data_IF_294910392446
#
_entry.id   IF_294910392446
#
_cell.length_a   1.000
_cell.length_b   1.000
_cell.length_c   1.000
_cell.angle_alpha   90.00
_cell.angle_beta   90.00
_cell.angle_gamma   90.00
#
_symmetry.space_group_name_H-M   'P 1'
#
loop_
_entity.id
_entity.type
_entity.pdbx_description
1 polymer ?
#
# COMPACT_ATOMS: atom_id res chain seq x y z
N UNK A 1 -5.99 -10.62 10.05
CA UNK A 1 -5.97 -10.85 8.78
C UNK A 1 -7.33 -10.58 8.03
N UNK A 2 -7.89 -10.93 6.56
CA UNK A 2 -8.84 -10.93 6.15
C UNK A 2 -9.69 -12.18 6.38
N UNK A 3 -9.57 -13.24 6.99
CA UNK A 3 -9.53 -14.15 7.68
C UNK A 3 -10.55 -13.96 8.51
N UNK A 4 -9.94 -12.82 9.79
CA UNK A 4 -10.29 -12.47 10.75
C UNK A 4 -11.55 -11.46 10.48
N UNK A 5 -11.56 -10.68 9.66
CA UNK A 5 -12.52 -9.89 8.99
C UNK A 5 -14.30 -10.63 8.48
N UNK A 6 -14.12 -12.06 8.09
CA UNK A 6 -15.15 -12.99 8.09
C UNK A 6 -16.09 -13.45 9.60
N UNK A 7 -14.52 -13.66 10.26
CA UNK A 7 -15.04 -14.34 11.28
C UNK A 7 -15.71 -13.25 12.28
N UNK A 8 -15.29 -12.27 12.51
CA UNK A 8 -15.87 -10.78 12.82
C UNK A 8 -17.80 -10.34 12.20
N UNK A 9 -17.85 -10.65 10.79
CA UNK A 9 -19.02 -10.53 10.67
C UNK A 9 -19.17 -11.67 9.76
N UNK A 10 -20.21 -12.68 9.85
CA UNK A 10 -20.18 -13.86 9.46
C UNK A 10 -21.15 -13.57 8.53
N UNK A 11 -21.43 -12.47 8.27
CA UNK A 11 -22.64 -12.12 6.85
C UNK A 11 -21.84 -11.98 5.49
N UNK A 12 -20.44 -11.89 6.00
CA UNK A 12 -19.75 -11.83 4.60
C UNK A 12 -19.63 -13.10 3.84
N UNK A 13 -19.90 -12.93 2.60
CA UNK A 13 -19.29 -14.54 1.68
C UNK A 13 -18.26 -14.23 1.13
N UNK A 14 -17.24 -13.00 0.87
CA UNK A 14 -16.08 -12.77 0.47
C UNK A 14 -15.66 -11.86 1.05
N UNK A 15 -14.34 -11.94 1.58
CA UNK A 15 -13.27 -10.56 1.30
C UNK A 15 -12.36 -10.46 -0.07
N UNK A 16 -12.16 -8.93 0.10
CA UNK A 16 -11.23 -8.79 -1.52
C UNK A 16 -10.05 -8.35 -0.65
N UNK A 17 -9.10 -8.36 -0.81
CA UNK A 17 -7.68 -8.07 -0.33
C UNK A 17 -6.99 -7.21 -1.36
N UNK A 18 -5.85 -6.35 -0.94
CA UNK A 18 -5.01 -5.23 -1.60
C UNK A 18 -6.01 -4.60 -2.62
N UNK A 19 -5.52 -5.09 -4.42
CA UNK A 19 -5.91 -4.28 -5.17
C UNK A 19 -7.67 -5.08 -6.01
N UNK A 20 -8.30 -4.20 -5.90
CA UNK A 20 -9.43 -5.13 -6.13
C UNK A 20 -10.34 -5.13 -7.83
N UNK A 21 -9.57 -4.28 -8.45
CA UNK A 21 -10.09 -4.63 -10.06
C UNK A 21 -10.32 -5.71 -10.92
N UNK A 22 -8.95 -6.51 -10.97
CA UNK A 22 -8.95 -7.99 -11.35
C UNK A 22 -9.79 -9.03 -10.65
N UNK A 23 -10.15 -9.15 -9.40
CA UNK A 23 -10.64 -9.53 -8.43
C UNK A 23 -11.78 -9.74 -8.31
N UNK A 24 -12.81 -8.54 -8.51
CA UNK A 24 -13.83 -8.07 -8.75
C UNK A 24 -14.37 -8.85 -9.83
N UNK A 25 -13.61 -8.66 -11.05
CA UNK A 25 -13.92 -8.65 -12.60
C UNK A 25 -14.02 -10.45 -12.49
N UNK A 26 -13.28 -11.12 -12.05
CA UNK A 26 -13.12 -12.67 -11.98
C UNK A 26 -14.48 -13.04 -11.24
N UNK A 27 -14.39 -12.38 -9.92
CA UNK A 27 -15.81 -13.25 -9.06
C UNK A 27 -17.23 -12.65 -10.35
N UNK A 28 -17.66 -11.51 -10.62
CA UNK A 28 -18.32 -11.33 -11.38
C UNK A 28 -18.54 -11.98 -12.48
N UNK A 29 -17.32 -12.48 -13.47
CA UNK A 29 -17.33 -13.74 -14.46
C UNK A 29 -18.04 -14.66 -13.64
N UNK A 30 -17.71 -15.27 -12.19
CA UNK A 30 -18.66 -16.55 -11.66
C UNK A 30 -17.72 -18.00 -11.67
N UNK A 31 -16.07 -17.22 -11.63
CA UNK A 31 -15.29 -18.14 -11.53
C UNK A 31 -15.32 -18.64 -9.96
N UNK A 32 -14.67 -19.85 -10.36
CA UNK A 32 -14.61 -20.85 -8.09
C UNK A 32 -13.82 -19.94 -7.57
N UNK A 33 -14.70 -19.38 -6.10
CA UNK A 33 -13.46 -18.70 -5.12
C UNK A 33 -12.36 -19.09 -4.77
N UNK A 34 -11.97 -20.39 -4.85
CA UNK A 34 -10.47 -20.75 -4.77
C UNK A 34 -9.63 -20.24 -5.72
N UNK A 35 -9.82 -20.33 -6.67
CA UNK A 35 -9.12 -20.27 -8.01
C UNK A 35 -8.52 -18.56 -8.16
N UNK A 36 -9.86 -17.41 -7.22
CA UNK A 36 -9.25 -16.16 -7.14
C UNK A 36 -9.00 -15.53 -6.34
N UNK A 37 -6.80 -14.98 -7.21
CA UNK A 37 -6.34 -14.38 -5.81
C UNK A 37 -7.04 -13.43 -5.25
N UNK A 38 -6.29 -13.42 -4.20
CA UNK A 38 -7.04 -12.18 -3.25
C UNK A 38 -8.20 -12.13 -2.59
N UNK A 39 -8.68 -12.96 -2.75
CA UNK A 39 -9.65 -13.19 -2.02
C UNK A 39 -9.74 -14.05 -0.01
N UNK A 40 -10.69 -13.83 0.49
CA UNK A 40 -11.38 -14.68 2.04
C UNK A 40 -12.39 -15.30 1.96
N UNK A 41 -12.65 -16.64 1.87
CA UNK A 41 -14.46 -16.93 1.63
C UNK A 41 -14.21 -17.89 2.71
N UNK A 42 -15.72 -18.33 3.07
CA UNK A 42 -15.80 -19.46 4.21
C UNK A 42 -15.95 -20.65 3.13
N UNK A 43 -14.77 -21.87 3.55
CA UNK A 43 -14.70 -23.19 3.24
C UNK A 43 -14.98 -24.16 4.46
N UNK A 44 -16.30 -24.95 4.29
CA UNK A 44 -16.31 -26.06 5.00
C UNK A 44 -16.24 -25.57 6.01
N UNK A 45 -17.55 -24.64 6.56
CA UNK A 45 -17.40 -23.33 8.02
C UNK A 45 -16.15 -22.90 8.34
N UNK A 46 -15.02 -22.74 8.20
CA UNK A 46 -13.45 -21.98 8.60
C UNK A 46 -13.85 -20.67 7.46
N UNK A 47 -13.06 -19.95 7.87
CA UNK A 47 -12.59 -18.90 6.69
C UNK A 47 -11.31 -19.44 6.19
N UNK A 48 -11.38 -19.29 4.46
CA UNK A 48 -10.10 -19.78 4.04
C UNK A 48 -9.67 -18.48 3.07
N UNK A 49 -8.11 -18.37 3.03
CA UNK A 49 -7.88 -17.23 2.40
C UNK A 49 -6.86 -17.71 1.15
N UNK A 50 -7.20 -17.39 -0.20
CA UNK A 50 -6.50 -17.48 -1.48
C UNK A 50 -5.06 -16.27 -1.35
N UNK A 51 -4.39 -17.26 -2.34
CA UNK A 51 -2.77 -16.69 -2.43
C UNK A 51 -3.16 -15.14 -2.96
N UNK A 52 -1.90 -14.51 -2.35
CA UNK A 52 -1.97 -12.70 -2.61
C UNK A 52 -2.07 -12.36 -3.73
N UNK A 53 -2.94 -11.71 -4.45
CA UNK A 53 -2.94 -11.09 -5.45
C UNK A 53 -1.37 -10.07 -5.41
N UNK A 54 -0.57 -9.58 -7.14
CA UNK A 54 0.37 -8.84 -6.99
C UNK A 54 -0.30 -7.77 -7.38
N UNK A 55 0.30 -6.53 -7.03
CA UNK A 55 0.11 -5.10 -7.60
C UNK A 55 -0.28 -5.17 -8.77
N UNK A 56 -1.58 -3.91 -9.88
CA UNK A 56 -1.64 -4.25 -11.02
C UNK A 56 -0.41 -3.05 -11.15
N UNK A 57 0.45 -4.02 -12.37
CA UNK A 57 1.59 -3.14 -13.15
C UNK A 57 1.38 -1.96 -13.91
N UNK A 58 0.14 -2.11 -14.90
CA UNK A 58 -0.05 -1.33 -16.03
C UNK A 58 -1.19 -0.37 -15.57
N UNK A 59 -0.87 0.85 -15.02
CA UNK A 59 -2.24 1.62 -14.72
C UNK A 59 -3.38 2.02 -16.01
N UNK A 60 -2.91 2.15 -17.35
CA UNK A 60 -3.21 2.09 -18.28
C UNK A 60 -4.63 1.12 -18.56
N UNK A 61 -4.56 -0.08 -17.92
CA UNK A 61 -5.23 -1.10 -17.99
C UNK A 61 -6.91 -0.96 -17.34
N UNK A 62 -6.61 -0.17 -16.25
CA UNK A 62 -7.67 0.45 -15.38
C UNK A 62 -8.23 1.51 -16.18
N UNK A 63 -9.83 0.81 -15.82
CA UNK A 63 -10.71 1.83 -16.80
C UNK A 63 -11.27 2.90 -15.33
N UNK A 64 -11.48 3.95 -16.73
CA UNK A 64 -11.91 5.48 -15.96
C UNK A 64 -13.04 4.90 -15.20
N UNK A 65 -12.59 5.96 -13.72
CA UNK A 65 -13.92 5.53 -12.62
C UNK A 65 -15.17 6.17 -13.60
N UNK A 66 -15.99 5.38 -12.72
CA UNK A 66 -17.61 5.71 -13.31
C UNK A 66 -18.53 6.89 -12.92
N UNK A 67 -17.68 7.96 -13.09
CA UNK A 67 -18.29 8.97 -12.47
C UNK A 67 -20.10 9.42 -12.60
N UNK A 68 -20.36 8.88 -13.58
CA UNK A 68 -21.70 8.92 -13.77
C UNK A 68 -22.57 8.16 -12.98
N UNK A 69 -22.21 7.11 -12.35
CA UNK A 69 -22.49 6.18 -11.22
C UNK A 69 -22.69 7.00 -9.58
N UNK A 70 -21.78 8.56 -9.28
CA UNK A 70 -21.88 8.69 -8.43
C UNK A 70 -22.87 9.85 -8.38
N UNK A 71 -23.70 10.43 -7.48
CA UNK A 71 -24.53 11.65 -7.00
C UNK A 71 -23.76 12.68 -7.26
N UNK A 72 -23.29 13.25 -7.95
CA UNK A 72 -22.02 14.41 -8.42
C UNK A 72 -22.79 15.88 -7.78
N UNK A 73 -24.20 16.30 -7.63
CA UNK A 73 -24.32 17.07 -6.65
C UNK A 73 -24.03 17.35 -5.40
N UNK A 74 -23.45 15.53 -5.00
CA UNK A 74 -23.38 16.36 -3.59
C UNK A 74 -21.52 16.31 -3.80
N UNK A 75 -21.19 16.55 -4.86
CA UNK A 75 -19.91 16.58 -4.94
C UNK A 75 -19.39 18.08 -5.80
N UNK A 76 -20.36 19.12 -5.28
CA UNK A 76 -20.13 20.49 -6.34
C UNK A 76 -19.39 21.76 -5.06
N UNK A 77 -18.07 22.03 -5.47
CA UNK A 77 -18.31 22.94 -4.98
C UNK A 77 -17.79 24.53 -5.61
N UNK A 78 -18.91 25.40 -5.07
CA UNK A 78 -18.92 26.81 -5.78
C UNK A 78 -19.32 26.84 -7.04
N UNK A 79 -20.91 25.81 -7.49
CA UNK A 79 -21.04 25.57 -8.90
C UNK A 79 -20.68 24.56 -9.66
N UNK A 80 -19.12 24.33 -9.49
CA UNK A 80 -18.11 23.43 -10.04
C UNK A 80 -18.07 22.14 -9.38
N UNK A 81 -18.79 21.13 -10.50
CA UNK A 81 -18.31 19.25 -9.96
C UNK A 81 -17.14 19.21 -10.20
N UNK A 82 -16.61 17.86 -8.77
CA UNK A 82 -15.13 18.10 -8.93
C UNK A 82 -15.12 16.07 -8.05
N UNK A 83 -14.48 15.55 -8.59
CA UNK A 83 -13.97 14.27 -8.64
C UNK A 83 -12.54 14.07 -8.11
N UNK A 84 -12.48 13.09 -7.28
CA UNK A 84 -10.77 12.73 -7.28
C UNK A 84 -10.06 11.86 -8.68
N UNK A 85 -8.83 11.62 -8.92
CA UNK A 85 -8.14 10.88 -9.98
C UNK A 85 -7.34 10.88 -8.71
N UNK A 86 -6.74 9.24 -9.03
CA UNK A 86 -5.73 8.67 -8.07
C UNK A 86 -4.42 9.07 -9.62
N UNK A 87 -3.64 9.60 -9.63
CA UNK A 87 -2.66 9.65 -10.91
C UNK A 87 -1.42 8.58 -10.23
N UNK A 88 -1.43 8.18 -9.00
CA UNK A 88 -0.56 7.18 -8.61
C UNK A 88 -0.82 6.96 -7.47
N UNK A 89 0.45 5.40 -6.90
CA UNK A 89 -0.22 4.59 -5.30
C UNK A 89 1.07 4.83 -4.78
N UNK A 90 0.95 4.30 -3.88
CA UNK A 90 1.83 4.69 -2.18
C UNK A 90 3.05 3.48 -2.81
N UNK A 91 3.91 3.77 -2.74
CA UNK A 91 5.41 2.86 -2.69
C UNK A 91 4.95 1.55 -1.94
N UNK A 92 5.42 0.23 -2.51
CA UNK A 92 5.67 -0.81 -1.50
C UNK A 92 6.95 -1.03 -0.88
N UNK A 93 6.86 -0.94 0.46
CA UNK A 93 8.05 -1.25 1.09
C UNK A 93 9.05 -2.15 0.31
N UNK A 94 10.26 -1.84 -0.13
CA UNK A 94 10.75 -2.91 -1.07
C UNK A 94 11.06 -4.18 -0.09
N UNK A 95 10.98 -5.15 -0.65
CA UNK A 95 11.18 -6.45 -0.51
C UNK A 95 12.38 -6.12 0.55
N UNK A 96 12.63 -6.68 1.74
CA UNK A 96 13.19 -6.19 3.00
C UNK A 96 15.29 -6.15 2.56
N UNK A 97 15.74 -5.26 1.83
CA UNK A 97 17.02 -4.69 1.26
C UNK A 97 18.01 -5.49 2.22
N UNK A 98 19.16 -6.76 1.23
CA UNK A 98 19.65 -7.04 1.84
C UNK A 98 20.46 -5.78 3.00
N UNK A 99 20.29 -6.21 4.47
CA UNK A 99 21.18 -4.92 5.21
C UNK A 99 22.46 -5.25 4.65
N UNK A 100 23.01 -4.63 3.61
CA UNK A 100 24.85 -4.61 3.89
C UNK A 100 25.18 -3.96 4.94
N UNK A 101 26.53 -5.36 5.62
CA UNK A 101 26.91 -5.03 7.02
C UNK A 101 27.44 -4.09 6.41
N UNK A 102 26.97 -3.23 7.74
CA UNK A 102 27.58 -1.55 7.78
C UNK A 102 28.98 -1.90 7.63
N UNK A 103 29.93 -1.65 6.74
CA UNK A 103 31.55 -1.77 6.83
C UNK A 103 31.71 -1.82 8.83
N UNK A 104 32.27 -2.51 9.17
CA UNK A 104 33.21 -2.40 10.72
C UNK A 104 34.01 -1.16 10.60
N UNK A 105 32.77 -0.49 11.46
CA UNK A 105 33.93 1.17 11.88
C UNK A 105 35.26 1.07 11.91
N UNK A 106 36.18 1.07 11.58
CA UNK A 106 37.61 1.21 11.74
C UNK A 106 37.94 0.92 12.69
N UNK A 107 38.54 0.27 13.14
CA UNK A 107 38.90 -0.26 14.84
C UNK A 107 39.66 0.83 15.23
N UNK A 108 39.65 1.41 16.01
CA UNK A 108 40.72 2.39 17.07
C UNK A 108 41.61 3.59 16.12
N UNK A 109 40.74 4.89 16.27
CA UNK A 109 41.74 5.89 16.12
C UNK A 109 42.14 5.86 17.87
N UNK A 110 43.17 5.54 17.54
CA UNK A 110 43.93 5.42 19.53
C UNK A 110 45.01 6.50 18.95
N UNK A 111 45.41 7.50 17.74
CA UNK A 111 46.51 8.04 17.73
C UNK A 111 46.15 9.60 17.15
N UNK A 112 44.71 10.09 17.56
CA UNK A 112 44.80 11.31 17.12
C UNK A 112 43.86 12.10 18.34
N UNK A 113 44.97 12.04 19.46
CA UNK A 113 44.30 13.14 20.44
C UNK A 113 45.70 13.57 20.57
N UNK A 114 45.95 14.82 19.30
CA UNK A 114 46.73 16.11 19.82
C UNK A 114 46.96 17.15 18.93
N UNK A 115 45.67 17.74 18.45
CA UNK A 115 45.62 19.00 17.61
C UNK A 115 44.91 19.83 18.52
N UNK A 116 45.45 20.87 18.90
CA UNK A 116 44.30 21.84 19.58
C UNK A 116 43.87 22.97 18.61
N UNK A 117 42.39 22.57 19.29
CA UNK A 117 41.25 23.64 18.56
C UNK A 117 41.66 25.13 18.38
N UNK A 118 41.26 25.98 17.57
CA UNK A 118 41.19 27.61 18.09
C UNK A 118 40.14 27.97 17.94
N UNK A 119 39.44 28.06 18.87
CA UNK A 119 38.61 29.39 18.68
C UNK A 119 37.47 29.90 17.98
N UNK A 120 36.60 29.52 18.39
CA UNK A 120 35.51 30.34 17.62
C UNK A 120 34.93 31.97 18.41
N UNK A 121 35.42 32.66 17.84
CA UNK A 121 35.09 33.61 17.89
C UNK A 121 33.56 34.40 17.51
N UNK A 122 32.91 35.27 18.43
CA UNK A 122 31.44 35.88 17.72
C UNK A 122 31.45 36.48 16.83
N UNK A 123 30.67 36.30 15.92
CA UNK A 123 29.03 37.26 14.91
C UNK A 123 28.10 37.06 15.48
N UNK A 124 27.30 37.65 15.63
CA UNK A 124 25.76 37.92 15.92
C UNK A 124 25.62 38.85 14.54
N UNK A 125 24.90 38.45 14.03
CA UNK A 125 24.90 39.80 12.58
C UNK A 125 23.42 39.99 12.58
N UNK A 126 22.81 41.38 12.34
CA UNK A 126 21.78 42.17 12.72
C UNK A 126 20.77 41.76 13.05
#
# INVERSE_FOLDING_TARGET
MAGDTLEECPQLDVVVKGEGEQTIAELASGENLPTIKGTAFWENGKARESEKRGLVKNLDEIPFPAYHLLPMEKYEMGGTKFAAILTSRCAVAPPELPVHPLPDGPSRLSHLRDSPSPLFRHRKIS
#
